data_IF_706430188276
#
_entry.id   IF_706430188276
#
_cell.length_a   1.000
_cell.length_b   1.000
_cell.length_c   1.000
_cell.angle_alpha   90.00
_cell.angle_beta   90.00
_cell.angle_gamma   90.00
#
_symmetry.space_group_name_H-M   'P 1'
#
loop_
_entity.id
_entity.type
_entity.pdbx_description
1 polymer ?
#
# COMPACT_ATOMS: atom_id res chain seq x y z
N UNK A 1 1.62 -56.50 -65.94
CA UNK A 1 2.83 -55.92 -65.13
C UNK A 1 2.07 -54.87 -64.52
N UNK A 2 2.07 -55.13 -63.27
CA UNK A 2 1.40 -54.27 -62.31
C UNK A 2 3.09 -53.47 -62.11
N UNK A 3 2.99 -51.87 -62.10
CA UNK A 3 3.93 -50.84 -61.19
C UNK A 3 3.43 -51.04 -60.26
N UNK A 4 4.60 -51.18 -58.91
CA UNK A 4 4.22 -51.09 -57.54
C UNK A 4 4.75 -49.66 -57.28
N UNK A 5 3.49 -48.45 -57.03
CA UNK A 5 3.95 -46.94 -56.78
C UNK A 5 4.49 -47.29 -55.40
N UNK A 6 6.14 -46.78 -55.39
CA UNK A 6 6.92 -46.45 -53.77
C UNK A 6 6.11 -45.52 -53.23
N UNK A 7 5.25 -45.65 -52.25
CA UNK A 7 5.37 -43.75 -51.78
C UNK A 7 6.63 -43.75 -51.04
N UNK A 8 7.65 -43.41 -51.34
CA UNK A 8 8.88 -42.57 -50.79
C UNK A 8 8.09 -41.41 -49.86
N UNK A 9 7.84 -41.86 -48.49
CA UNK A 9 7.71 -40.65 -47.58
C UNK A 9 9.08 -40.21 -47.43
N UNK A 10 9.02 -38.93 -47.89
CA UNK A 10 9.65 -37.06 -48.01
C UNK A 10 9.42 -36.80 -46.17
N UNK A 11 10.90 -37.54 -45.53
CA UNK A 11 10.84 -36.85 -44.48
C UNK A 11 11.19 -35.69 -44.71
N UNK A 12 10.92 -34.33 -44.08
CA UNK A 12 11.38 -33.26 -44.51
C UNK A 12 12.55 -33.03 -43.54
N UNK A 13 13.59 -33.35 -43.72
CA UNK A 13 14.98 -32.81 -42.98
C UNK A 13 15.12 -31.32 -42.27
N UNK A 14 14.09 -30.53 -42.86
CA UNK A 14 14.23 -29.19 -42.32
C UNK A 14 13.53 -28.77 -40.81
N UNK A 15 13.10 -29.92 -40.09
CA UNK A 15 12.40 -29.80 -38.75
C UNK A 15 13.42 -30.52 -37.60
N UNK A 16 14.79 -30.33 -37.69
CA UNK A 16 15.56 -30.51 -36.47
C UNK A 16 15.62 -29.56 -36.24
N UNK A 17 15.21 -28.81 -35.18
CA UNK A 17 15.71 -28.20 -34.24
C UNK A 17 16.63 -28.49 -33.55
N UNK A 18 18.11 -28.28 -33.70
CA UNK A 18 19.00 -28.80 -32.52
C UNK A 18 18.26 -28.49 -31.03
N UNK A 19 18.91 -29.35 -30.25
CA UNK A 19 18.76 -29.31 -28.79
C UNK A 19 19.19 -28.23 -28.35
N UNK A 20 20.31 -27.46 -28.42
CA UNK A 20 20.76 -26.20 -28.61
C UNK A 20 19.59 -24.68 -28.97
N UNK A 21 19.16 -24.96 -29.98
CA UNK A 21 18.33 -23.98 -30.69
C UNK A 21 16.63 -24.12 -29.29
N UNK A 22 16.38 -25.13 -28.90
CA UNK A 22 15.42 -25.41 -27.90
C UNK A 22 15.51 -24.89 -26.42
N UNK A 23 16.79 -24.91 -25.80
CA UNK A 23 17.33 -24.76 -24.82
C UNK A 23 17.55 -22.81 -25.31
N UNK A 24 17.85 -22.55 -26.31
CA UNK A 24 18.22 -20.70 -25.86
C UNK A 24 16.61 -20.46 -26.48
N UNK A 25 15.73 -21.26 -26.90
CA UNK A 25 14.36 -20.90 -27.23
C UNK A 25 13.60 -20.55 -25.46
N UNK A 26 14.00 -21.76 -24.47
CA UNK A 26 13.86 -21.82 -23.58
C UNK A 26 14.46 -21.13 -22.54
N UNK A 27 15.50 -20.12 -22.93
CA UNK A 27 16.45 -19.69 -22.16
C UNK A 27 15.98 -18.18 -21.96
N UNK A 28 15.77 -18.03 -23.67
CA UNK A 28 14.85 -16.62 -24.11
C UNK A 28 13.60 -16.02 -23.79
N UNK A 29 12.67 -17.23 -23.40
CA UNK A 29 11.25 -16.77 -23.03
C UNK A 29 11.65 -16.77 -21.33
N UNK A 30 12.26 -17.36 -20.62
CA UNK A 30 12.96 -17.61 -19.23
C UNK A 30 12.97 -16.10 -19.02
N UNK A 31 14.23 -15.53 -19.67
CA UNK A 31 14.97 -14.10 -19.34
C UNK A 31 13.55 -12.98 -19.70
N UNK A 32 12.61 -12.90 -20.76
CA UNK A 32 11.80 -11.89 -20.87
C UNK A 32 10.65 -12.39 -20.27
N UNK A 33 10.33 -13.51 -20.06
CA UNK A 33 9.29 -13.32 -18.55
C UNK A 33 9.75 -13.18 -17.21
N UNK A 34 11.11 -13.06 -16.46
CA UNK A 34 11.20 -12.54 -15.85
C UNK A 34 11.81 -11.27 -15.63
N UNK A 35 12.21 -10.42 -16.82
CA UNK A 35 12.12 -9.07 -16.95
C UNK A 35 10.60 -8.48 -16.86
N UNK A 36 9.92 -8.89 -17.43
CA UNK A 36 8.27 -8.79 -17.84
C UNK A 36 7.50 -9.13 -15.91
N UNK A 37 8.05 -10.09 -15.41
CA UNK A 37 7.94 -9.60 -14.04
C UNK A 37 8.46 -8.70 -12.53
N UNK A 38 9.43 -8.26 -13.37
CA UNK A 38 10.33 -7.55 -12.13
C UNK A 38 9.39 -6.31 -12.72
N UNK A 39 9.64 -6.01 -14.25
CA UNK A 39 9.06 -4.79 -14.60
C UNK A 39 7.36 -4.54 -13.89
N UNK A 40 6.65 -5.82 -14.02
CA UNK A 40 5.25 -5.42 -13.09
C UNK A 40 5.22 -5.33 -11.86
N UNK A 41 6.06 -6.10 -11.00
CA UNK A 41 6.19 -6.16 -9.69
C UNK A 41 6.43 -4.57 -8.91
N UNK A 42 7.62 -3.92 -9.56
CA UNK A 42 8.38 -2.62 -9.74
C UNK A 42 7.38 -1.84 -9.82
N UNK A 43 6.71 -1.90 -11.13
CA UNK A 43 6.20 -0.46 -11.73
C UNK A 43 4.59 -0.43 -11.48
N UNK A 44 4.02 -1.34 -11.36
CA UNK A 44 2.66 -1.56 -11.48
C UNK A 44 1.66 -2.26 -9.99
N UNK A 45 2.47 -3.65 -8.94
CA UNK A 45 1.92 -4.02 -8.23
C UNK A 45 3.00 -5.08 -6.94
N UNK A 46 2.98 -4.23 -6.17
CA UNK A 46 3.96 -4.33 -4.97
C UNK A 46 3.35 -5.52 -4.24
N UNK A 47 4.64 -6.66 -3.74
CA UNK A 47 4.08 -7.34 -2.61
C UNK A 47 4.44 -7.17 -1.43
N UNK A 48 3.05 -6.91 -0.34
CA UNK A 48 3.29 -6.22 1.00
C UNK A 48 2.09 -7.36 1.81
N UNK A 49 3.28 -7.60 2.84
CA UNK A 49 2.86 -7.88 4.50
C UNK A 49 2.38 -7.00 5.14
N UNK A 50 1.41 -6.91 5.87
CA UNK A 50 0.99 -5.87 6.76
C UNK A 50 1.89 -6.63 8.55
N UNK A 51 2.84 -5.65 9.20
CA UNK A 51 3.11 -5.98 10.26
C UNK A 51 2.93 -5.23 11.27
N UNK A 52 2.38 -5.20 12.44
CA UNK A 52 1.57 -4.23 13.21
C UNK A 52 -0.01 -4.02 13.26
N UNK A 53 -0.79 -3.23 14.02
CA UNK A 53 -1.95 -3.17 14.50
C UNK A 53 -2.32 -1.37 14.24
N UNK A 54 -1.32 -0.94 13.27
CA UNK A 54 -1.91 0.48 13.18
C UNK A 54 -3.06 1.07 12.14
N UNK A 55 -3.20 -0.11 11.23
CA UNK A 55 -4.61 -0.20 10.64
C UNK A 55 -5.38 -0.82 10.63
N UNK A 56 -6.04 -1.99 12.10
CA UNK A 56 -6.47 -2.21 12.63
C UNK A 56 -7.98 -1.47 13.30
N UNK A 57 -9.32 -1.63 12.12
CA UNK A 57 -9.49 -2.80 12.13
C UNK A 57 -9.49 -2.99 10.30
N UNK A 58 -9.17 -2.18 9.54
CA UNK A 58 -9.43 -2.26 8.15
C UNK A 58 -8.29 -3.20 7.36
N UNK A 59 -7.21 -2.90 7.75
CA UNK A 59 -6.06 -3.98 7.77
C UNK A 59 -5.52 -4.52 8.95
N UNK A 60 -5.50 -5.91 8.71
CA UNK A 60 -4.69 -6.95 9.79
C UNK A 60 -3.82 -7.78 10.23
N UNK A 61 -2.67 -7.62 11.25
CA UNK A 61 -1.31 -7.97 11.46
C UNK A 61 -1.22 -9.67 10.60
N UNK A 62 -0.36 -9.57 9.98
CA UNK A 62 -0.23 -10.80 9.16
C UNK A 62 -0.65 -10.82 7.87
N UNK A 63 -1.62 -10.20 7.31
CA UNK A 63 -2.22 -9.82 5.83
C UNK A 63 -1.65 -9.84 4.90
N UNK A 64 -1.47 -10.49 3.65
CA UNK A 64 -0.86 -10.37 2.75
C UNK A 64 -1.12 -10.17 1.26
N UNK A 65 -0.75 -9.14 0.68
CA UNK A 65 -1.53 -8.72 -0.70
C UNK A 65 -0.19 -8.05 -1.78
N UNK A 66 -1.10 -7.42 -2.42
CA UNK A 66 -0.40 -6.32 -3.29
C UNK A 66 -0.84 -5.03 -3.26
N UNK A 67 0.07 -4.16 -3.16
CA UNK A 67 -0.84 -2.33 -3.32
C UNK A 67 -0.51 -1.66 -4.78
N UNK A 68 -1.05 -0.91 -5.18
CA UNK A 68 -1.01 -0.50 -6.20
C UNK A 68 0.07 0.94 -6.71
N UNK A 69 1.45 0.55 -7.23
CA UNK A 69 2.25 1.66 -7.40
C UNK A 69 1.94 2.26 -8.38
N UNK A 70 1.41 1.97 -9.35
CA UNK A 70 1.40 2.48 -11.13
C UNK A 70 -0.03 3.82 -10.75
N UNK A 71 -1.19 3.17 -9.59
CA UNK A 71 -1.76 4.19 -8.83
C UNK A 71 -1.41 5.33 -8.38
N UNK A 72 -0.71 5.52 -7.63
CA UNK A 72 -0.25 6.46 -7.73
C UNK A 72 0.49 8.15 -8.60
N UNK A 73 1.10 7.23 -9.59
CA UNK A 73 1.94 7.68 -10.69
C UNK A 73 0.70 8.47 -11.29
N UNK A 74 -0.25 7.30 -11.98
CA UNK A 74 -1.31 7.69 -12.61
C UNK A 74 -2.79 8.68 -11.88
N UNK A 75 -2.59 8.37 -11.08
CA UNK A 75 -4.00 9.06 -10.59
C UNK A 75 -4.16 9.83 -9.06
N UNK A 76 -2.57 9.73 -8.90
CA UNK A 76 -2.44 10.81 -7.35
C UNK A 76 -2.76 10.11 -6.36
N UNK A 77 -2.82 10.75 -5.48
CA UNK A 77 -3.35 10.65 -3.86
C UNK A 77 -4.90 10.90 -3.37
N UNK A 78 -5.38 10.54 -3.20
CA UNK A 78 -6.67 11.43 -2.80
C UNK A 78 -6.87 11.25 -1.40
N UNK A 79 -7.91 12.04 -0.42
CA UNK A 79 -8.46 11.53 0.67
C UNK A 79 -8.86 10.01 1.13
N UNK A 80 -8.79 10.09 2.15
CA UNK A 80 -8.83 8.35 2.55
C UNK A 80 -8.25 7.30 1.88
N UNK A 81 -7.47 7.42 1.02
CA UNK A 81 -6.68 6.19 0.50
C UNK A 81 -5.51 5.58 1.25
N UNK A 82 -5.61 4.37 1.61
CA UNK A 82 -4.69 3.67 2.20
C UNK A 82 -3.24 3.75 1.20
N UNK A 83 -2.38 4.49 2.11
CA UNK A 83 -0.99 4.34 1.25
C UNK A 83 0.62 3.36 2.14
N UNK A 84 1.01 3.15 0.97
CA UNK A 84 2.44 3.22 1.72
C UNK A 84 3.55 4.14 1.62
N UNK A 85 3.97 3.99 2.62
CA UNK A 85 5.02 5.36 2.66
C UNK A 85 6.72 5.13 3.51
N UNK A 86 7.60 5.22 2.36
CA UNK A 86 8.65 4.84 2.90
C UNK A 86 9.05 6.06 4.08
N UNK A 87 9.61 5.36 4.84
CA UNK A 87 10.19 6.65 6.50
C UNK A 87 11.95 5.95 6.57
N UNK A 88 12.07 6.71 6.84
CA UNK A 88 13.64 6.66 7.64
C UNK A 88 13.88 6.84 8.92
N UNK A 89 14.17 5.89 9.53
CA UNK A 89 14.04 5.06 10.86
C UNK A 89 15.76 4.70 11.36
N UNK A 90 16.33 5.55 11.84
CA UNK A 90 17.66 5.69 12.23
C UNK A 90 18.50 4.53 11.11
N UNK A 91 18.52 5.23 9.90
CA UNK A 91 19.15 5.03 8.57
C UNK A 91 18.92 4.23 7.89
N UNK A 92 17.82 3.68 8.12
CA UNK A 92 16.98 2.17 7.40
C UNK A 92 15.72 2.65 7.36
N UNK A 93 15.73 2.15 5.96
CA UNK A 93 13.97 2.36 5.36
C UNK A 93 13.19 1.52 5.75
N UNK A 94 11.78 1.94 6.57
CA UNK A 94 10.96 1.23 6.38
C UNK A 94 9.44 1.54 5.55
N UNK A 95 9.03 0.81 5.85
CA UNK A 95 7.41 0.69 5.04
C UNK A 95 6.47 1.01 5.64
N UNK A 96 5.61 2.15 6.39
CA UNK A 96 4.91 2.40 7.10
C UNK A 96 2.99 1.96 5.74
N UNK A 97 2.21 1.32 6.54
CA UNK A 97 0.47 1.65 6.12
C UNK A 97 -0.19 2.74 6.72
N UNK A 98 -0.47 3.80 5.75
CA UNK A 98 -1.52 4.67 6.65
C UNK A 98 -2.47 4.99 5.98
N UNK A 99 -3.40 5.69 6.07
CA UNK A 99 -4.55 6.52 5.57
C UNK A 99 -3.87 8.20 5.45
N UNK A 100 -4.29 8.60 4.41
CA UNK A 100 -4.24 9.66 3.87
C UNK A 100 -5.60 10.64 4.51
N UNK A 101 -5.16 11.44 5.43
CA UNK A 101 -6.19 12.37 6.03
C UNK A 101 -6.10 13.32 5.59
N UNK A 102 -5.15 14.34 5.27
CA UNK A 102 -4.31 16.08 4.63
C UNK A 102 -3.69 16.06 3.76
N UNK A 103 -4.28 16.58 2.35
CA UNK A 103 -3.76 16.50 1.17
C UNK A 103 -3.09 17.81 1.35
N UNK A 104 -1.90 18.21 -0.18
CA UNK A 104 -1.70 19.39 0.11
C UNK A 104 -2.10 20.93 0.04
N UNK A 105 -1.53 21.42 0.21
CA UNK A 105 -2.42 22.81 0.73
C UNK A 105 -3.38 22.69 1.92
N UNK A 106 -3.95 21.75 2.62
CA UNK A 106 -4.85 21.62 3.59
C UNK A 106 -4.24 22.09 4.97
N UNK A 107 -4.77 22.75 5.66
CA UNK A 107 -5.09 22.59 7.08
C UNK A 107 -5.59 21.97 8.46
N UNK A 108 -4.57 20.94 9.11
CA UNK A 108 -4.72 19.65 9.73
C UNK A 108 -4.73 20.11 11.18
N UNK A 109 -6.04 19.85 11.97
CA UNK A 109 -5.75 19.67 13.41
C UNK A 109 -7.07 19.08 14.19
N UNK A 110 -6.46 18.77 15.16
CA UNK A 110 -7.63 18.42 16.62
C UNK A 110 -7.65 19.07 17.49
N UNK A 111 -8.86 19.33 17.84
CA UNK A 111 -9.77 19.86 19.27
C UNK A 111 -10.90 18.74 19.20
N UNK A 112 -10.49 18.55 20.76
CA UNK A 112 -11.60 17.97 21.35
C UNK A 112 -11.87 16.36 20.86
N UNK A 113 -10.39 15.99 20.98
CA UNK A 113 -10.26 14.69 19.86
C UNK A 113 -11.00 14.60 18.87
N UNK A 114 -11.51 15.83 18.24
CA UNK A 114 -11.91 15.64 16.39
C UNK A 114 -11.36 16.15 15.84
N UNK A 115 -11.12 15.40 14.68
CA UNK A 115 -10.08 15.84 13.40
C UNK A 115 -10.48 16.88 12.61
N UNK A 116 -10.10 18.08 12.20
CA UNK A 116 -10.70 19.27 11.34
C UNK A 116 -9.49 19.48 10.19
N UNK A 117 -10.36 19.63 9.11
CA UNK A 117 -9.67 19.92 7.87
C UNK A 117 -9.96 21.06 7.35
N UNK A 118 -9.27 22.17 7.11
CA UNK A 118 -9.54 23.25 6.56
C UNK A 118 -10.81 23.93 7.44
N UNK A 119 -10.68 23.91 8.80
CA UNK A 119 -11.41 24.24 9.69
C UNK A 119 -13.33 23.61 9.91
N UNK A 120 -13.13 22.14 8.86
CA UNK A 120 -14.36 21.72 9.05
C UNK A 120 -14.10 20.40 9.66
N UNK A 121 -14.99 19.58 10.60
CA UNK A 121 -15.01 18.02 11.09
C UNK A 121 -14.48 17.56 9.85
N UNK A 122 -14.00 16.27 10.14
CA UNK A 122 -13.45 15.02 9.13
C UNK A 122 -14.37 13.93 9.50
N UNK A 123 -15.54 13.56 8.30
CA UNK A 123 -16.40 12.83 8.84
C UNK A 123 -15.53 11.23 8.44
N UNK A 124 -15.30 10.44 9.45
CA UNK A 124 -14.13 9.54 9.61
C UNK A 124 -14.77 8.34 9.48
N UNK A 125 -16.46 8.50 9.86
CA UNK A 125 -17.46 6.82 9.40
C UNK A 125 -17.58 6.32 8.37
N UNK A 126 -16.82 6.54 7.11
CA UNK A 126 -16.51 6.31 6.06
C UNK A 126 -15.64 4.40 6.01
N UNK A 127 -14.51 4.93 7.05
CA UNK A 127 -13.34 3.65 7.06
C UNK A 127 -12.78 3.56 8.86
N UNK A 128 -13.84 4.31 9.83
CA UNK A 128 -13.35 4.04 11.03
C UNK A 128 -15.15 3.54 11.77
N UNK A 129 -15.24 2.40 11.91
CA UNK A 129 -16.26 1.25 12.55
C UNK A 129 -16.83 2.67 13.89
N UNK A 130 -18.11 3.08 14.12
CA UNK A 130 -18.14 4.10 15.19
C UNK A 130 -18.36 2.74 16.53
N UNK A 131 -18.51 1.32 17.08
CA UNK A 131 -18.11 0.88 17.70
C UNK A 131 -16.91 0.42 18.36
N UNK A 132 -16.31 0.22 17.13
CA UNK A 132 -14.72 -0.18 17.31
C UNK A 132 -14.02 1.52 17.46
N UNK A 133 -14.69 2.86 17.04
CA UNK A 133 -13.65 3.98 17.79
C UNK A 133 -14.25 4.21 19.32
N UNK A 134 -15.50 4.00 19.49
CA UNK A 134 -15.95 3.97 21.18
C UNK A 134 -14.90 3.26 21.98
N UNK A 135 -15.25 2.20 21.42
CA UNK A 135 -14.37 0.93 22.06
C UNK A 135 -12.87 1.26 22.72
N UNK A 136 -12.51 2.21 21.84
CA UNK A 136 -10.67 2.60 22.17
C UNK A 136 -11.02 3.49 23.18
N UNK A 137 -11.94 4.52 22.80
CA UNK A 137 -12.47 6.14 23.95
C UNK A 137 -12.85 5.60 25.25
N UNK A 138 -13.37 4.14 25.24
CA UNK A 138 -13.62 3.66 26.69
C UNK A 138 -12.26 2.82 27.18
N UNK A 139 -11.55 2.86 26.37
CA UNK A 139 -10.37 1.72 27.09
C UNK A 139 -9.40 2.66 27.34
N UNK A 140 -9.22 4.14 26.52
CA UNK A 140 -8.21 5.08 26.59
C UNK A 140 -8.47 6.26 27.41
N UNK A 141 -9.44 6.69 27.27
CA UNK A 141 -9.99 8.11 27.37
C UNK A 141 -10.25 9.16 26.05
N UNK A 142 -10.01 8.94 25.01
CA UNK A 142 -9.37 9.36 23.56
C UNK A 142 -9.33 8.28 22.68
N UNK A 143 -9.68 9.20 21.24
CA UNK A 143 -9.48 8.10 20.27
C UNK A 143 -7.82 8.93 19.13
N UNK A 144 -7.80 10.27 18.59
CA UNK A 144 -7.15 11.04 18.30
C UNK A 144 -5.89 12.02 18.57
N UNK A 145 -5.75 11.70 20.07
CA UNK A 145 -5.35 12.42 21.05
C UNK A 145 -3.61 11.87 20.65
N UNK A 146 -2.63 12.48 21.20
CA UNK A 146 -1.18 12.33 21.29
C UNK A 146 -1.01 12.46 22.62
N UNK A 147 0.02 11.72 23.37
CA UNK A 147 0.86 11.84 24.54
C UNK A 147 1.40 13.60 24.03
N UNK A 148 1.30 13.99 24.90
CA UNK A 148 2.23 15.29 25.21
C UNK A 148 3.58 15.52 25.39
N UNK A 149 5.05 16.00 25.07
CA UNK A 149 6.32 15.85 25.08
C UNK A 149 7.25 15.10 26.15
N UNK A 150 5.91 15.45 27.06
CA UNK A 150 6.53 14.72 28.97
C UNK A 150 5.91 13.46 29.13
N UNK A 151 5.13 13.05 28.12
CA UNK A 151 4.54 11.62 28.22
C UNK A 151 3.61 11.49 29.25
N UNK A 152 3.13 12.48 30.17
CA UNK A 152 2.37 12.63 31.34
C UNK A 152 0.58 12.70 31.34
N UNK A 153 0.51 13.48 29.71
CA UNK A 153 -1.00 13.79 29.26
C UNK A 153 -1.08 13.49 28.05
N UNK A 154 -2.66 13.30 27.49
CA UNK A 154 -2.79 13.15 26.38
C UNK A 154 -3.43 14.57 26.14
N UNK A 155 -2.65 15.07 24.52
CA UNK A 155 -3.46 16.12 24.21
C UNK A 155 -3.92 16.34 22.51
N UNK A 156 -4.71 17.01 22.47
CA UNK A 156 -4.85 17.35 20.91
C UNK A 156 -3.41 17.98 20.36
N UNK A 157 -3.50 17.55 18.62
CA UNK A 157 -2.44 18.07 18.20
C UNK A 157 -2.83 19.50 17.64
N UNK A 158 -1.67 20.33 17.65
CA UNK A 158 -1.68 21.33 17.13
C UNK A 158 -1.88 21.52 15.51
N UNK A 159 -2.54 23.17 15.17
CA UNK A 159 -3.06 23.12 13.57
C UNK A 159 -1.28 22.54 12.36
N UNK A 160 -1.63 22.05 11.92
CA UNK A 160 -0.39 22.03 10.93
C UNK A 160 -0.85 22.57 9.29
N UNK A 161 -0.23 23.21 8.64
CA UNK A 161 -1.06 23.54 7.24
C UNK A 161 0.59 22.69 6.79
N UNK A 162 -0.27 22.03 5.86
CA UNK A 162 0.56 21.26 4.85
C UNK A 162 1.11 22.09 3.60
N UNK A 163 2.54 21.65 3.24
CA UNK A 163 3.00 22.34 1.41
C UNK A 163 2.25 21.54 0.32
N UNK A 164 3.05 22.16 -0.72
CA UNK A 164 2.67 21.38 -1.84
C UNK A 164 2.81 20.36 -2.36
N UNK A 165 3.74 19.55 -1.85
CA UNK A 165 4.13 18.53 -1.52
C UNK A 165 4.22 17.36 -0.36
N UNK A 166 3.11 17.75 0.45
CA UNK A 166 3.30 17.26 1.60
C UNK A 166 1.33 16.64 1.97
N UNK A 167 1.54 15.42 2.52
CA UNK A 167 0.37 14.74 2.79
C UNK A 167 0.71 14.74 4.52
N UNK A 168 -0.57 14.52 4.84
CA UNK A 168 -0.75 13.99 6.39
C UNK A 168 -1.72 12.67 6.62
N UNK A 169 -1.01 11.88 7.19
CA UNK A 169 -1.16 10.81 7.35
C UNK A 169 -1.40 9.76 9.16
N UNK A 170 -2.37 8.88 8.55
CA UNK A 170 -2.50 8.85 10.25
C UNK A 170 -2.93 6.90 9.83
N UNK A 171 -3.02 6.71 11.18
CA UNK A 171 -3.00 4.89 10.90
C UNK A 171 -4.74 4.69 11.80
N UNK A 172 -5.57 4.28 11.18
CA UNK A 172 -6.89 3.68 11.71
C UNK A 172 -7.28 3.45 13.10
N UNK A 173 -5.99 2.98 13.73
CA UNK A 173 -5.78 2.17 15.12
C UNK A 173 -4.96 3.29 15.69
N UNK A 174 -5.68 4.62 15.96
CA UNK A 174 -5.28 5.73 16.92
C UNK A 174 -4.69 5.56 17.80
N UNK A 175 -4.88 5.13 18.66
CA UNK A 175 -4.03 4.85 19.86
C UNK A 175 -2.97 4.01 20.06
N UNK A 176 -2.69 3.15 18.78
CA UNK A 176 -1.88 2.48 18.35
C UNK A 176 -1.15 2.61 17.16
N UNK A 177 -1.17 3.89 16.55
CA UNK A 177 -0.60 4.40 15.47
C UNK A 177 0.77 5.31 15.84
N UNK A 178 2.08 5.04 15.30
CA UNK A 178 2.86 6.10 15.03
C UNK A 178 2.81 7.27 13.58
N UNK A 179 2.45 8.24 13.56
CA UNK A 179 2.27 8.70 12.19
C UNK A 179 2.38 10.34 12.50
N UNK A 180 1.54 11.03 11.50
CA UNK A 180 2.61 12.38 10.97
C UNK A 180 1.91 13.23 12.67
N UNK A 181 1.03 12.71 13.50
CA UNK A 181 1.01 13.22 14.93
C UNK A 181 2.03 13.55 15.49
N UNK A 182 3.08 12.24 15.27
CA UNK A 182 4.22 12.30 15.73
C UNK A 182 5.44 12.67 15.29
N UNK A 183 5.20 12.61 13.78
CA UNK A 183 6.42 12.87 12.97
C UNK A 183 6.14 13.94 11.91
N UNK A 184 5.45 14.24 12.09
CA UNK A 184 4.79 15.40 10.99
C UNK A 184 4.26 15.00 9.58
N UNK A 185 4.37 15.55 8.69
CA UNK A 185 3.86 15.44 7.23
C UNK A 185 4.67 14.84 6.71
N UNK A 186 4.62 14.01 5.74
CA UNK A 186 5.06 13.21 4.72
C UNK A 186 4.94 13.49 3.29
N UNK A 187 6.37 13.52 2.38
CA UNK A 187 6.30 14.46 1.15
C UNK A 187 5.46 13.14 0.20
N UNK A 188 5.07 13.50 -0.79
CA UNK A 188 5.27 12.71 -1.78
C UNK A 188 6.16 11.90 -2.41
N UNK A 189 7.45 12.54 -2.09
CA UNK A 189 8.09 11.59 -2.97
C UNK A 189 8.38 10.14 -1.65
N UNK A 190 7.76 10.52 -0.65
CA UNK A 190 7.77 8.96 0.65
C UNK A 190 6.94 7.93 -0.17
N UNK A 191 5.30 8.48 -0.58
CA UNK A 191 4.12 7.52 -1.04
C UNK A 191 4.69 7.10 -2.16
N UNK A 192 4.62 5.44 -1.91
CA UNK A 192 5.48 4.60 -3.13
C UNK A 192 3.99 3.53 -3.94
N UNK A 193 3.41 3.52 -2.98
CA UNK A 193 1.90 3.03 -3.50
C UNK A 193 0.69 3.46 -2.72
N UNK A 194 -0.65 3.13 -3.63
CA UNK A 194 -1.56 3.18 -2.78
C UNK A 194 -2.75 1.50 -2.84
N UNK A 195 -3.60 1.87 -2.16
CA UNK A 195 -4.19 0.86 -1.90
C UNK A 195 -3.75 -0.13 -1.31
N UNK A 196 -4.64 -1.48 -1.10
CA UNK A 196 -4.39 -2.70 -0.52
C UNK A 196 -5.36 -4.12 -1.28
N UNK A 197 -4.79 -4.63 -2.34
CA UNK A 197 -5.28 -5.73 -2.81
C UNK A 197 -5.05 -7.14 -1.56
N UNK A 198 -5.84 -7.04 -0.98
CA UNK A 198 -5.35 -8.50 0.72
C UNK A 198 -5.78 -9.60 -0.02
N UNK A 199 -4.87 -10.91 -0.29
CA UNK A 199 -5.17 -11.96 -1.14
C UNK A 199 -5.24 -13.28 0.29
N UNK A 200 -4.75 -12.91 1.38
CA UNK A 200 -4.16 -13.84 2.34
C UNK A 200 -4.60 -13.26 3.65
N UNK A 201 -5.25 -13.73 4.81
CA UNK A 201 -6.14 -14.75 4.59
C UNK A 201 -7.20 -14.48 4.03
N UNK A 202 -7.85 -16.12 3.12
CA UNK A 202 -8.91 -15.70 1.94
C UNK A 202 -9.85 -15.35 2.47
N UNK A 203 -10.24 -15.20 3.92
CA UNK A 203 -11.56 -14.96 4.65
C UNK A 203 -11.55 -13.53 4.51
N UNK A 204 -10.89 -12.92 4.26
CA UNK A 204 -10.18 -11.31 4.65
C UNK A 204 -10.10 -10.54 3.10
N UNK A 205 -9.77 -11.31 1.82
CA UNK A 205 -10.17 -11.08 0.13
C UNK A 205 -10.60 -9.95 0.21
N UNK A 206 -10.07 -8.90 -0.41
CA UNK A 206 -10.93 -7.70 -1.42
C UNK A 206 -9.55 -6.26 -0.87
N UNK A 207 -10.09 -5.57 -2.15
CA UNK A 207 -9.51 -4.34 -1.93
C UNK A 207 -9.67 -3.49 -0.83
N UNK A 208 -8.80 -2.55 -0.25
CA UNK A 208 -9.31 -1.75 1.21
C UNK A 208 -8.48 -0.54 0.17
N UNK A 209 -9.17 0.27 0.27
CA UNK A 209 -9.09 2.35 0.27
C UNK A 209 -9.33 2.68 1.47
#
# INVERSE_FOLDING_TARGET
MKKSKKNELRYNEDDERTLLEDILGFIKVFVVSAIVILLFVNFVAHPVRVDGRSMYPTLKNGEFGFTNVGGVLLNGVERGDIVVVTMDEDGQKTHWVKRVIGLPGDTVSCVNDVVYINGKVLDETKYIDPDYRQSLVDKFGYFNKVPNANNTDVVDFEEVKLKDDEYYVMGDNRPYSKDSRYVGPVKKSQIFAKKMLVLLPISDIGVKD
#
